data_IF_767354269504
#
_entry.id   IF_767354269504
#
_cell.length_a   1.000
_cell.length_b   1.000
_cell.length_c   1.000
_cell.angle_alpha   90.00
_cell.angle_beta   90.00
_cell.angle_gamma   90.00
#
_symmetry.space_group_name_H-M   'P 1'
#
loop_
_entity.id
_entity.type
_entity.pdbx_description
1 polymer ?
#
# COMPACT_ATOMS: atom_id res chain seq x y z
N UNK A 1 -3.54 -0.39 -6.60
CA UNK A 1 -3.41 -1.23 -5.77
C UNK A 1 -3.60 -2.94 -6.84
N UNK A 2 -3.95 -3.89 -6.04
CA UNK A 2 -3.90 -5.06 -6.60
C UNK A 2 -5.65 -5.35 -6.50
N UNK A 3 -6.65 -4.02 -6.06
CA UNK A 3 -7.89 -4.49 -5.60
C UNK A 3 -8.53 -3.81 -6.70
N UNK A 4 -9.73 -4.72 -7.33
CA UNK A 4 -10.54 -4.69 -8.76
C UNK A 4 -11.22 -2.98 -8.62
N UNK A 5 -11.00 -2.19 -7.96
CA UNK A 5 -11.44 -1.10 -7.66
C UNK A 5 -10.83 -0.10 -8.17
N UNK A 6 -11.89 1.29 -8.82
CA UNK A 6 -11.22 2.41 -9.46
C UNK A 6 -10.49 3.27 -8.64
N UNK A 7 -10.91 3.29 -7.12
CA UNK A 7 -10.48 4.02 -6.57
C UNK A 7 -9.04 3.83 -5.62
N UNK A 8 -8.58 2.42 -5.87
CA UNK A 8 -7.11 1.51 -5.54
C UNK A 8 -6.17 2.27 -6.42
N UNK A 9 -5.49 3.13 -6.07
CA UNK A 9 -4.27 3.62 -6.29
C UNK A 9 -4.06 4.89 -4.79
N UNK A 10 -2.19 4.75 -4.95
CA UNK A 10 -2.04 5.83 -3.90
C UNK A 10 -1.71 7.00 -4.11
N UNK A 11 -1.22 7.24 -5.18
CA UNK A 11 -1.05 8.50 -6.43
C UNK A 11 -1.93 8.84 -7.00
N UNK A 12 -1.60 9.54 -8.04
CA UNK A 12 -1.90 9.98 -9.49
C UNK A 12 -0.67 10.88 -10.01
N UNK A 13 -0.24 11.15 -10.54
CA UNK A 13 0.81 11.42 -11.26
C UNK A 13 1.95 11.97 -10.81
N UNK A 14 2.35 10.81 -10.17
CA UNK A 14 3.60 10.91 -9.12
C UNK A 14 4.95 10.91 -10.33
N UNK A 15 6.06 11.45 -10.35
CA UNK A 15 7.41 11.23 -10.79
C UNK A 15 8.15 10.67 -9.33
N UNK A 16 8.07 8.70 -10.47
CA UNK A 16 8.96 8.14 -9.32
C UNK A 16 10.04 8.21 -10.49
N UNK A 17 11.51 7.41 -9.71
CA UNK A 17 12.55 7.12 -10.50
C UNK A 17 12.56 5.45 -11.11
N UNK A 18 12.79 4.84 -12.16
CA UNK A 18 12.78 3.81 -13.08
C UNK A 18 12.41 2.61 -12.07
N UNK A 19 11.31 1.99 -11.94
CA UNK A 19 11.42 0.91 -10.71
C UNK A 19 11.18 -0.64 -11.73
N UNK A 20 11.92 -1.71 -11.38
CA UNK A 20 11.15 -2.94 -11.48
C UNK A 20 10.51 -3.72 -11.22
N UNK A 21 10.55 -5.10 -11.69
CA UNK A 21 9.47 -6.09 -10.60
C UNK A 21 10.76 -6.87 -9.31
N UNK A 22 10.13 -6.62 -8.41
CA UNK A 22 10.96 -7.31 -7.20
C UNK A 22 11.57 -5.83 -6.20
N UNK A 23 11.65 -4.44 -6.84
CA UNK A 23 12.04 -3.52 -6.29
C UNK A 23 10.62 -2.85 -5.16
N UNK A 24 11.20 -2.27 -3.93
CA UNK A 24 10.34 -2.27 -3.13
C UNK A 24 9.82 -0.47 -2.49
N UNK A 25 9.09 -0.37 -2.53
CA UNK A 25 8.14 1.23 -2.61
C UNK A 25 8.01 1.62 -0.85
N UNK A 26 7.98 2.75 -0.42
CA UNK A 26 7.98 2.79 1.21
C UNK A 26 6.18 3.97 0.87
N UNK A 27 5.56 3.77 1.74
CA UNK A 27 4.38 4.68 1.95
C UNK A 27 5.15 5.23 3.32
N UNK A 28 5.12 6.42 3.43
CA UNK A 28 5.77 6.88 4.54
C UNK A 28 4.45 7.80 5.69
N UNK A 29 5.11 7.77 6.84
CA UNK A 29 3.70 8.69 7.92
C UNK A 29 2.57 7.62 8.01
N UNK A 30 2.74 6.89 7.47
CA UNK A 30 1.46 5.46 7.54
C UNK A 30 1.05 5.12 9.24
N UNK A 31 1.84 5.57 10.33
CA UNK A 31 1.24 4.94 11.67
C UNK A 31 0.14 5.29 12.14
N UNK A 32 -0.22 5.98 11.66
CA UNK A 32 -2.24 6.96 12.16
C UNK A 32 -3.32 6.29 11.00
N UNK A 33 -4.25 5.83 11.37
CA UNK A 33 -5.17 5.45 10.69
C UNK A 33 -4.88 4.21 9.54
N UNK A 34 -3.43 3.94 9.46
CA UNK A 34 -3.27 3.04 8.52
C UNK A 34 -4.09 1.66 8.22
N UNK A 35 -2.98 0.82 9.24
CA UNK A 35 -3.65 -0.38 9.46
C UNK A 35 -4.47 -0.78 10.62
N UNK A 36 -5.38 0.34 11.24
CA UNK A 36 -6.31 0.46 12.05
C UNK A 36 -7.51 0.59 11.11
N UNK A 37 -7.54 0.84 9.98
CA UNK A 37 -8.49 0.95 9.14
C UNK A 37 -8.69 -0.27 8.22
N UNK A 38 -7.60 -1.28 8.02
CA UNK A 38 -6.98 -2.24 6.57
C UNK A 38 -8.49 -3.07 7.10
N UNK A 39 -8.82 -3.79 6.39
CA UNK A 39 -9.41 -4.73 5.90
C UNK A 39 -9.09 -5.83 5.27
N UNK A 40 -9.14 -6.92 5.16
CA UNK A 40 -9.35 -8.50 4.41
C UNK A 40 -10.37 -8.28 3.29
N UNK A 41 -11.11 -7.18 2.46
CA UNK A 41 -11.82 -7.02 1.52
C UNK A 41 -10.87 -7.75 0.08
N UNK A 42 -11.67 -8.01 -0.47
CA UNK A 42 -11.12 -8.95 -1.81
C UNK A 42 -10.28 -10.19 -1.27
N UNK A 43 -10.49 -11.23 -0.10
CA UNK A 43 -9.43 -11.80 0.48
C UNK A 43 -8.53 -11.95 0.28
N UNK A 44 -7.71 -10.06 0.98
CA UNK A 44 -6.09 -10.17 0.64
C UNK A 44 -5.82 -10.23 2.41
N UNK A 45 -4.60 -10.59 2.64
CA UNK A 45 -4.29 -10.79 4.19
C UNK A 45 -4.19 -9.53 4.42
N UNK A 46 -3.71 -9.04 5.55
CA UNK A 46 -3.91 -7.53 6.33
C UNK A 46 -1.82 -8.16 6.58
N UNK A 47 -1.36 -6.94 6.09
CA UNK A 47 0.50 -6.68 6.29
C UNK A 47 1.03 -7.29 7.47
N UNK A 48 2.10 -7.47 7.51
CA UNK A 48 2.72 -7.99 9.04
C UNK A 48 2.59 -6.68 9.49
N UNK A 49 2.73 -6.26 11.15
CA UNK A 49 2.96 -5.28 11.48
C UNK A 49 4.45 -5.49 12.54
N UNK A 50 6.02 -4.99 12.58
CA UNK A 50 6.68 -5.22 12.90
C UNK A 50 7.08 -4.07 14.10
N UNK A 51 7.88 -4.50 14.96
CA UNK A 51 8.11 -3.41 16.10
C UNK A 51 9.87 -3.66 15.85
N UNK A 52 10.46 -2.32 15.88
CA UNK A 52 12.16 -2.70 16.35
C UNK A 52 12.40 -2.39 17.42
#
# INVERSE_FOLDING_TARGET
>A
GPICESSDFFVKDYKLPVVAEGDFLAILDSGAYGYSMASTYNLQELPLEICI
#
